data_IF_208674223108
#
_entry.id   IF_208674223108
#
_cell.length_a   1.000
_cell.length_b   1.000
_cell.length_c   1.000
_cell.angle_alpha   90.00
_cell.angle_beta   90.00
_cell.angle_gamma   90.00
#
_symmetry.space_group_name_H-M   'P 1'
#
loop_
_entity.id
_entity.type
_entity.pdbx_description
1 polymer ?
#
# COMPACT_ATOMS: atom_id res chain seq x y z
N UNK A 1 3.19 17.20 -5.66
CA UNK A 1 3.06 15.67 -6.48
C UNK A 1 3.58 16.02 -6.73
N UNK A 2 5.14 14.88 -6.94
CA UNK A 2 6.09 14.90 -7.56
C UNK A 2 5.83 13.44 -8.87
N UNK A 3 6.69 13.88 -9.81
CA UNK A 3 5.83 12.57 -10.55
C UNK A 3 7.14 11.08 -10.48
N UNK A 4 6.76 10.36 -10.37
CA UNK A 4 7.19 9.10 -9.97
C UNK A 4 8.72 9.37 -11.15
N UNK A 5 9.66 8.04 -10.86
CA UNK A 5 10.90 8.14 -11.08
C UNK A 5 11.17 6.92 -12.23
N UNK A 6 11.76 6.69 -13.11
CA UNK A 6 11.56 5.36 -13.70
C UNK A 6 11.59 4.31 -13.14
N UNK A 7 12.41 4.44 -11.76
CA UNK A 7 12.53 3.17 -11.60
C UNK A 7 11.14 2.70 -10.40
N UNK A 8 10.81 3.80 -9.39
CA UNK A 8 9.32 3.52 -8.91
C UNK A 8 8.42 3.35 -10.19
N UNK A 9 8.33 4.08 -11.00
CA UNK A 9 7.50 3.33 -11.86
C UNK A 9 7.11 2.24 -12.86
N UNK A 10 8.83 1.29 -12.28
CA UNK A 10 9.11 0.38 -13.03
C UNK A 10 8.36 -0.67 -11.53
N UNK A 11 9.20 -0.88 -10.75
CA UNK A 11 8.52 -1.27 -9.54
C UNK A 11 7.23 -1.22 -9.31
N UNK A 12 6.32 -0.19 -9.15
CA UNK A 12 4.72 -0.08 -9.04
C UNK A 12 3.94 -0.61 -10.14
N UNK A 13 4.65 -0.54 -11.31
CA UNK A 13 3.88 -1.75 -12.23
C UNK A 13 4.32 -2.64 -12.07
N UNK A 14 5.62 -3.60 -11.53
CA UNK A 14 5.45 -5.06 -11.69
C UNK A 14 4.56 -5.46 -10.31
N UNK A 15 4.42 -4.71 -9.60
CA UNK A 15 3.53 -4.58 -8.19
C UNK A 15 2.16 -4.80 -8.45
N UNK A 16 1.69 -4.05 -9.64
CA UNK A 16 0.58 -3.83 -9.80
C UNK A 16 -0.12 -4.92 -10.61
N UNK A 17 0.82 -5.60 -11.56
CA UNK A 17 0.73 -7.07 -12.29
C UNK A 17 0.33 -8.44 -10.89
N UNK A 18 1.24 -7.94 -9.67
CA UNK A 18 0.51 -9.27 -8.58
C UNK A 18 -0.68 -9.24 -8.43
N UNK A 19 -1.68 -10.21 -8.04
CA UNK A 19 -2.92 -10.60 -7.21
C UNK A 19 -2.66 -9.93 -5.47
N UNK A 20 -3.50 -9.69 -5.55
CA UNK A 20 -4.05 -9.06 -3.88
C UNK A 20 -3.00 -10.40 -2.79
N UNK A 21 -2.94 -11.62 -3.08
CA UNK A 21 -2.29 -12.42 -2.01
C UNK A 21 -0.71 -12.40 -2.41
N UNK A 22 -0.32 -12.52 -3.29
CA UNK A 22 0.90 -11.64 -3.88
C UNK A 22 1.23 -10.96 -3.16
N UNK A 23 0.67 -9.16 -2.95
CA UNK A 23 0.74 -8.63 -2.43
C UNK A 23 1.09 -8.72 -0.85
N UNK A 24 0.28 -9.32 -0.05
CA UNK A 24 -0.39 -9.70 1.03
C UNK A 24 1.06 -10.06 1.52
N UNK A 25 1.40 -11.68 0.72
CA UNK A 25 2.57 -12.42 0.99
C UNK A 25 4.01 -11.77 0.84
N UNK A 26 3.94 -10.92 0.39
CA UNK A 26 5.17 -9.79 -0.03
C UNK A 26 5.53 -9.06 1.10
N UNK A 27 4.31 -8.15 2.04
CA UNK A 27 4.39 -7.66 3.13
C UNK A 27 4.66 -8.53 4.36
N UNK A 28 4.10 -9.81 4.18
CA UNK A 28 4.27 -10.85 5.42
C UNK A 28 5.30 -11.36 5.78
N UNK A 29 6.42 -11.46 4.37
CA UNK A 29 7.58 -11.83 3.91
C UNK A 29 8.62 -10.81 5.06
N UNK A 30 8.14 -9.49 4.47
CA UNK A 30 9.07 -7.88 4.72
C UNK A 30 9.14 -7.60 6.54
N UNK A 31 7.67 -8.15 6.90
CA UNK A 31 7.36 -8.00 8.76
C UNK A 31 7.77 -8.72 9.38
N UNK A 32 9.06 -9.59 8.85
CA UNK A 32 9.63 -10.90 9.95
C UNK A 32 11.09 -10.34 10.02
N UNK A 33 11.89 -10.37 11.38
CA UNK A 33 13.12 -9.60 11.44
C UNK A 33 13.92 -11.04 11.55
N UNK A 34 13.02 -12.36 11.55
CA UNK A 34 13.59 -13.42 11.79
C UNK A 34 14.44 -14.25 11.01
N UNK A 35 16.05 -14.10 10.60
CA UNK A 35 16.58 -14.69 9.87
C UNK A 35 16.18 -16.59 10.01
N UNK A 36 15.69 -17.49 8.39
CA UNK A 36 16.44 -18.57 8.63
C UNK A 36 14.72 -19.36 8.68
N UNK A 37 13.81 -18.84 8.80
CA UNK A 37 12.63 -19.50 8.84
C UNK A 37 12.33 -19.43 7.57
N UNK A 38 12.22 -20.94 6.61
CA UNK A 38 11.25 -20.80 5.53
C UNK A 38 9.88 -20.59 5.63
N UNK A 39 9.09 -19.80 5.23
CA UNK A 39 7.40 -19.92 4.99
C UNK A 39 7.06 -20.29 4.04
N UNK A 40 5.69 -20.99 4.51
CA UNK A 40 4.71 -21.28 3.31
C UNK A 40 4.50 -20.02 2.83
N UNK A 41 4.29 -20.28 1.84
CA UNK A 41 3.33 -19.22 1.01
C UNK A 41 2.01 -18.76 1.94
N UNK A 42 1.06 -19.49 2.79
CA UNK A 42 -0.21 -19.19 3.63
C UNK A 42 0.43 -19.08 4.66
N UNK A 43 1.21 -18.76 5.61
CA UNK A 43 2.05 -18.55 6.40
C UNK A 43 2.08 -16.85 6.20
N UNK A 44 3.34 -16.26 4.93
CA UNK A 44 3.20 -15.15 4.63
C UNK A 44 2.04 -14.62 3.97
N UNK A 45 0.92 -15.11 3.63
CA UNK A 45 -0.24 -14.23 3.13
C UNK A 45 -1.03 -13.92 4.69
N UNK A 46 -0.91 -14.86 5.84
CA UNK A 46 -1.38 -14.38 7.04
C UNK A 46 -0.68 -13.74 7.46
N UNK A 47 0.27 -13.57 7.54
CA UNK A 47 1.32 -12.54 8.44
C UNK A 47 1.06 -11.22 7.41
N UNK A 48 0.97 -11.29 6.64
CA UNK A 48 0.55 -9.62 5.90
C UNK A 48 -0.58 -9.47 5.89
N UNK A 49 -1.90 -9.80 6.16
CA UNK A 49 -3.03 -10.19 6.55
C UNK A 49 -3.20 -9.04 7.75
N UNK A 50 -2.28 -9.95 8.81
CA UNK A 50 -2.41 -9.81 10.18
C UNK A 50 -1.73 -8.22 10.48
N UNK A 51 -0.53 -8.23 9.32
CA UNK A 51 0.32 -6.43 9.80
C UNK A 51 -0.74 -5.73 9.22
N UNK A 52 -1.78 -5.43 7.96
CA UNK A 52 -2.38 -4.90 7.28
C UNK A 52 -3.17 -4.56 8.55
N UNK A 53 -3.99 -5.46 9.11
CA UNK A 53 -4.83 -5.34 10.18
C UNK A 53 -4.40 -5.11 11.36
N UNK A 54 -3.19 -4.71 11.57
CA UNK A 54 -2.58 -3.71 12.91
C UNK A 54 -2.08 -2.63 12.58
N UNK A 55 -1.67 -2.14 11.29
CA UNK A 55 -1.29 -1.17 11.11
C UNK A 55 -2.67 -0.14 10.66
N UNK A 56 -4.05 -0.99 10.47
CA UNK A 56 -5.13 -0.10 9.79
C UNK A 56 -5.06 1.62 10.42
N UNK A 57 -5.19 1.93 11.42
CA UNK A 57 -5.62 2.86 11.70
C UNK A 57 -4.29 3.78 11.81
N UNK A 58 -3.35 3.10 11.65
CA UNK A 58 -2.36 4.45 11.59
C UNK A 58 -2.37 4.75 9.86
N UNK A 59 -2.10 3.63 8.96
CA UNK A 59 -2.82 4.02 7.54
C UNK A 59 -3.87 5.05 7.18
N UNK A 60 -4.86 4.51 7.74
CA UNK A 60 -5.95 5.49 7.97
C UNK A 60 -5.72 6.95 8.12
N UNK A 61 -5.08 6.87 9.40
CA UNK A 61 -5.25 8.27 9.91
C UNK A 61 -4.08 9.11 8.68
N UNK A 62 -2.97 8.58 8.41
CA UNK A 62 -2.08 8.80 7.79
C UNK A 62 -2.76 9.11 5.82
N UNK A 63 -3.36 8.58 5.59
CA UNK A 63 -3.79 8.80 4.06
C UNK A 63 -5.65 9.34 3.69
N UNK A 64 -5.67 9.07 4.74
CA UNK A 64 -7.32 9.37 4.77
C UNK A 64 -8.12 10.70 5.59
N UNK A 65 -7.29 10.76 6.57
CA UNK A 65 -7.29 12.00 7.50
C UNK A 65 -6.65 12.99 7.28
N UNK A 66 -5.60 13.12 7.54
CA UNK A 66 -4.34 14.09 7.43
C UNK A 66 -4.20 14.32 5.92
N UNK A 67 -4.08 13.23 4.59
CA UNK A 67 -3.31 13.49 3.82
C UNK A 67 -4.78 13.99 2.54
N UNK A 68 -5.98 13.68 3.20
CA UNK A 68 -7.64 13.75 3.37
C UNK A 68 -7.86 12.96 1.35
N UNK A 69 -7.15 12.01 1.55
CA UNK A 69 -7.61 10.86 0.08
C UNK A 69 -8.85 11.64 -0.73
N UNK A 70 -9.97 11.47 -0.04
CA UNK A 70 -10.89 11.38 -0.68
C UNK A 70 -11.30 12.83 -1.28
N UNK A 71 -10.72 13.73 -0.62
CA UNK A 71 -10.73 15.16 -1.53
C UNK A 71 -10.08 15.22 -2.66
N UNK A 72 -8.91 14.15 -2.68
CA UNK A 72 -7.81 14.41 -3.79
C UNK A 72 -7.65 13.55 -5.04
N UNK A 73 -8.52 12.59 -4.46
CA UNK A 73 -8.48 11.10 -5.53
C UNK A 73 -9.19 11.67 -6.93
N UNK A 74 -10.12 12.60 -7.26
CA UNK A 74 -10.11 12.70 -8.66
C UNK A 74 -9.50 14.19 -9.24
N UNK A 75 -7.86 14.51 -8.63
CA UNK A 75 -7.50 15.65 -8.50
C UNK A 75 -6.92 14.85 -10.16
N UNK A 76 -6.30 15.28 -11.39
CA UNK A 76 -5.73 14.63 -12.73
C UNK A 76 -4.40 14.19 -12.76
N UNK A 77 -3.73 14.36 -11.59
CA UNK A 77 -2.37 14.06 -11.28
C UNK A 77 -2.36 12.49 -10.82
N UNK A 78 -3.60 11.99 -10.27
CA UNK A 78 -4.02 10.88 -8.83
C UNK A 78 -4.67 9.81 -9.41
N UNK A 79 -5.43 10.02 -10.84
CA UNK A 79 -6.05 9.19 -11.72
C UNK A 79 -5.14 8.06 -12.45
N UNK A 80 -4.26 8.16 -11.96
CA UNK A 80 -2.73 7.25 -12.48
C UNK A 80 -3.26 6.38 -11.63
N UNK A 81 -3.18 5.00 -11.39
CA UNK A 81 -2.98 4.23 -10.29
C UNK A 81 -1.35 3.81 -10.28
N UNK A 82 -0.60 4.15 -10.87
CA UNK A 82 0.66 4.37 -10.77
C UNK A 82 1.13 5.30 -9.68
N UNK A 83 1.09 6.35 -10.14
CA UNK A 83 1.28 7.83 -9.50
C UNK A 83 0.56 7.75 -8.51
N UNK A 84 -0.27 7.61 -7.85
CA UNK A 84 -1.52 7.55 -6.96
C UNK A 84 -0.18 6.28 -6.08
N UNK A 85 -0.20 5.03 -6.78
CA UNK A 85 1.26 4.24 -5.39
C UNK A 85 1.90 4.76 -4.76
N UNK A 86 2.72 5.93 -5.50
CA UNK A 86 3.76 6.56 -5.06
C UNK A 86 3.47 7.25 -4.16
N UNK A 87 2.53 8.61 -4.59
CA UNK A 87 1.87 9.46 -3.69
C UNK A 87 2.15 8.92 -2.56
N UNK A 88 1.01 7.35 -2.33
CA UNK A 88 0.85 6.97 -1.13
C UNK A 88 2.45 6.14 -0.49
N UNK A 89 2.78 5.61 -1.42
CA UNK A 89 4.40 5.15 -0.74
C UNK A 89 5.12 6.13 0.06
N UNK A 90 4.93 7.43 -0.54
CA UNK A 90 5.93 8.29 -0.27
C UNK A 90 5.30 8.82 1.72
N UNK A 91 3.97 8.91 1.71
CA UNK A 91 2.92 9.27 2.81
C UNK A 91 3.54 8.06 3.70
N UNK A 92 3.56 7.02 3.83
CA UNK A 92 3.66 6.08 4.64
C UNK A 92 4.67 5.46 5.01
N UNK A 93 5.77 5.75 3.94
CA UNK A 93 7.54 5.40 4.34
C UNK A 93 7.38 5.05 5.73
N UNK A 94 7.27 6.61 6.12
CA UNK A 94 7.34 6.31 7.91
C UNK A 94 6.97 5.48 8.50
N UNK A 95 5.76 5.18 8.59
CA UNK A 95 4.73 4.49 9.42
C UNK A 95 4.60 2.83 9.25
N UNK A 96 5.46 2.15 7.77
CA UNK A 96 5.39 0.75 7.32
C UNK A 96 6.86 0.45 8.30
N UNK A 97 7.69 1.34 8.87
CA UNK A 97 8.69 0.53 9.63
C UNK A 97 9.17 -0.50 9.10
N UNK A 98 9.86 -0.78 8.47
CA UNK A 98 11.03 -1.96 7.47
C UNK A 98 10.14 -2.50 6.35
N UNK A 99 8.70 -2.63 6.09
CA UNK A 99 8.15 -3.11 5.00
C UNK A 99 8.17 -1.77 3.96
N UNK A 100 8.61 -2.44 2.45
CA UNK A 100 8.40 -1.74 1.40
C UNK A 100 7.15 -1.13 1.05
N UNK A 101 6.95 0.18 1.32
CA UNK A 101 6.08 1.14 1.33
C UNK A 101 5.11 1.42 0.18
N UNK A 102 5.76 1.31 -1.21
CA UNK A 102 5.44 0.71 -2.14
C UNK A 102 4.48 -0.47 -2.41
N UNK A 103 5.03 -1.47 -1.99
CA UNK A 103 3.96 -2.60 -1.93
C UNK A 103 2.65 -2.81 -0.93
N UNK A 104 3.00 -2.12 0.35
CA UNK A 104 1.92 -1.43 1.44
C UNK A 104 0.77 -1.04 0.21
N UNK A 105 1.26 0.29 -0.79
CA UNK A 105 0.35 1.39 -0.90
C UNK A 105 -0.27 0.61 -2.42
N UNK A 106 0.26 -0.23 -2.81
CA UNK A 106 0.05 -1.13 -4.36
C UNK A 106 -1.21 -2.17 -3.91
N UNK A 107 -1.16 -2.30 -2.87
CA UNK A 107 -2.01 -3.50 -2.07
C UNK A 107 -3.37 -2.68 -1.62
N UNK A 108 -3.06 -1.39 -1.07
CA UNK A 108 -4.13 -0.91 -0.38
C UNK A 108 -4.89 -0.34 -1.80
N UNK A 109 -4.56 -0.02 -2.60
CA UNK A 109 -5.20 0.74 -4.24
C UNK A 109 -5.83 -0.56 -4.45
N UNK A 110 -5.48 -1.74 -4.28
CA UNK A 110 -5.74 -3.26 -5.35
C UNK A 110 -6.74 -3.60 -4.42
N UNK A 111 -6.94 -3.45 -2.78
CA UNK A 111 -8.50 -3.77 -2.41
C UNK A 111 -9.50 -2.84 -2.61
N UNK A 112 -8.71 -1.75 -2.75
CA UNK A 112 -10.19 -0.77 -2.93
C UNK A 112 -9.47 1.15 -1.93
N UNK A 113 -8.50 1.57 -2.67
CA UNK A 113 -8.38 2.84 -1.50
C UNK A 113 -9.61 3.60 -0.95
N UNK A 114 -10.82 3.37 -1.88
CA UNK A 114 -11.72 4.56 -1.61
C UNK A 114 -12.89 3.41 -0.69
N UNK A 115 -13.06 2.35 -0.61
CA UNK A 115 -13.19 1.33 0.42
C UNK A 115 -12.79 1.87 1.98
N UNK A 116 -11.24 1.73 1.49
CA UNK A 116 -10.45 1.92 2.62
C UNK A 116 -10.71 3.28 3.44
N UNK A 117 -10.83 4.08 3.03
CA UNK A 117 -11.25 5.75 3.37
C UNK A 117 -12.55 6.11 3.68
N UNK A 118 -13.16 4.85 3.10
CA UNK A 118 -14.71 5.68 3.37
C UNK A 118 -15.55 6.51 2.52
N UNK A 119 -14.69 7.01 1.23
CA UNK A 119 -15.42 7.82 0.36
C UNK A 119 -16.23 8.06 -0.06
N UNK A 120 -17.28 6.66 -0.08
CA UNK A 120 -18.44 6.64 -0.68
C UNK A 120 -19.38 7.94 0.11
N UNK A 121 -18.76 8.60 1.38
CA UNK A 121 -20.37 9.79 1.78
C UNK A 121 -19.38 11.37 0.92
N UNK A 122 -18.74 11.25 0.09
CA UNK A 122 -17.36 12.60 -0.41
C UNK A 122 -18.17 12.75 -2.23
N UNK A 123 -19.32 12.45 -2.53
CA UNK A 123 -19.90 13.08 -3.71
C UNK A 123 -20.29 14.61 -3.60
#
# INVERSE_FOLDING_TARGET
MRDPTPLERNEATYLAGLDVDALYMSVGRASQSTVGVQFSPERALQEGRSWLALKHDVLYAKICTEWEYCKKRDLVGLRDPITLAVAVADLIVAAVGGIPSLAVSTLLIKIGLDRFCGCDGHK
#
